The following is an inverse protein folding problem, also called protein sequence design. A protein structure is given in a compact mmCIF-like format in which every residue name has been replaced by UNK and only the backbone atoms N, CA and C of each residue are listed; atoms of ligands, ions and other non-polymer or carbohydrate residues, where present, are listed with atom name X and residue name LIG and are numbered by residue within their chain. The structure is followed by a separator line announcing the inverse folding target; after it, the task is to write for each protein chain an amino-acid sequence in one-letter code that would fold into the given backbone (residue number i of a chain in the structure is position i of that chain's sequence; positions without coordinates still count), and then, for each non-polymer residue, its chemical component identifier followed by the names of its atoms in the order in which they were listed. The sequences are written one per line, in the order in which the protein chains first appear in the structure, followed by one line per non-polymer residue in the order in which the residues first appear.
data_IF_174537823060
#
_entry.id   IF_174537823060
#
_cell.length_a   1.000
_cell.length_b   1.000
_cell.length_c   1.000
_cell.angle_alpha   90.00
_cell.angle_beta   90.00
_cell.angle_gamma   90.00
#
_symmetry.space_group_name_H-M   'P 1'
#
loop_
_entity.id
_entity.type
_entity.pdbx_description
1 polymer ?
#
# COMPACT_ATOMS: atom_id res chain seq x y z
N UNK A 1 0.72 -24.72 -10.22
CA UNK A 1 -0.31 -23.94 -10.85
C UNK A 1 -1.30 -23.89 -9.58
N UNK A 2 -1.20 -22.29 -8.88
CA UNK A 2 -1.91 -21.66 -8.03
C UNK A 2 -3.26 -22.28 -8.28
N UNK A 3 -4.20 -22.86 -6.97
CA UNK A 3 -5.34 -23.55 -7.01
C UNK A 3 -6.94 -22.31 -7.28
N UNK A 4 -6.72 -21.33 -6.83
CA UNK A 4 -7.26 -20.58 -6.21
C UNK A 4 -7.36 -19.13 -6.74
N UNK A 5 -8.52 -18.33 -7.40
CA UNK A 5 -8.20 -16.94 -7.34
C UNK A 5 -7.88 -15.38 -6.82
N UNK A 6 -8.61 -16.13 -5.92
CA UNK A 6 -8.83 -14.98 -4.66
C UNK A 6 -8.56 -16.20 -2.99
N UNK A 7 -7.81 -14.99 -2.17
CA UNK A 7 -8.17 -16.14 -0.70
C UNK A 7 -7.66 -14.75 0.55
N UNK A 8 -8.05 -14.93 1.88
CA UNK A 8 -7.93 -14.32 2.72
C UNK A 8 -6.73 -15.11 3.37
N UNK A 9 -5.68 -14.19 4.16
CA UNK A 9 -4.78 -15.10 4.29
C UNK A 9 -4.87 -14.27 6.30
N UNK A 10 -5.46 -15.19 7.05
CA UNK A 10 -5.49 -14.60 8.63
C UNK A 10 -4.19 -14.74 9.33
N UNK A 11 -3.06 -13.91 9.55
CA UNK A 11 -2.05 -13.55 10.34
C UNK A 11 -2.43 -13.79 11.89
N UNK A 12 -2.13 -14.98 12.45
CA UNK A 12 -2.41 -15.22 14.14
C UNK A 12 -1.03 -15.20 14.63
N UNK A 13 0.49 -15.01 14.61
CA UNK A 13 1.35 -14.87 15.26
C UNK A 13 1.43 -13.76 15.68
N UNK A 14 2.26 -13.65 16.94
CA UNK A 14 2.68 -12.38 17.16
C UNK A 14 3.47 -11.08 16.55
N UNK A 15 2.58 -10.18 16.38
CA UNK A 15 3.37 -9.07 15.83
C UNK A 15 4.74 -9.01 14.89
N UNK A 16 5.34 -9.45 16.49
CA UNK A 16 7.07 -9.20 16.28
C UNK A 16 7.70 -10.62 15.61
N UNK A 17 6.88 -12.07 16.05
CA UNK A 17 7.67 -13.33 14.96
C UNK A 17 7.31 -12.69 13.81
N UNK A 18 5.75 -12.17 13.11
CA UNK A 18 5.32 -12.12 11.55
C UNK A 18 6.44 -11.55 10.90
N UNK A 19 7.16 -10.37 11.87
CA UNK A 19 8.41 -9.34 10.66
C UNK A 19 9.69 -10.63 10.22
N UNK A 20 9.83 -11.74 10.88
CA UNK A 20 10.80 -12.71 9.83
C UNK A 20 10.21 -13.66 9.31
N UNK A 21 8.70 -13.80 9.35
CA UNK A 21 7.94 -14.84 8.82
C UNK A 21 7.20 -14.56 7.94
N UNK A 22 7.54 -13.61 7.74
CA UNK A 22 6.15 -12.87 6.20
C UNK A 22 6.69 -13.61 4.68
N UNK A 23 7.89 -13.77 4.14
CA UNK A 23 8.35 -13.87 3.33
C UNK A 23 8.06 -14.99 3.26
N UNK A 24 8.47 -16.06 3.69
CA UNK A 24 8.03 -17.09 3.09
C UNK A 24 6.53 -17.69 3.67
N UNK A 25 5.87 -17.45 4.60
CA UNK A 25 4.33 -17.26 4.72
C UNK A 25 3.85 -16.54 3.05
N UNK A 26 4.19 -15.44 2.87
CA UNK A 26 3.58 -15.19 1.31
C UNK A 26 3.86 -15.62 0.23
N UNK A 27 5.41 -16.61 -0.19
CA UNK A 27 5.66 -17.56 -0.63
C UNK A 27 4.69 -18.62 -0.57
N UNK A 28 4.47 -19.17 0.64
CA UNK A 28 3.40 -20.54 0.66
C UNK A 28 2.29 -20.05 -0.05
N UNK A 29 1.63 -18.99 0.53
CA UNK A 29 0.23 -18.52 0.11
C UNK A 29 0.01 -18.05 -1.58
N UNK A 30 1.14 -17.52 -2.10
CA UNK A 30 1.50 -17.32 -3.94
C UNK A 30 1.17 -18.81 -4.42
N UNK A 31 1.69 -19.64 -3.68
CA UNK A 31 1.62 -21.03 -4.75
C UNK A 31 0.01 -21.55 -4.83
N UNK A 32 -0.86 -21.07 -4.09
CA UNK A 32 -2.12 -21.37 -3.36
C UNK A 32 -2.89 -20.28 -4.24
N UNK A 33 -2.58 -19.16 -3.60
CA UNK A 33 -3.33 -18.13 -4.76
C UNK A 33 -2.86 -17.69 -5.73
N UNK A 34 -3.98 -16.82 -6.62
CA UNK A 34 -3.74 -16.41 -8.05
C UNK A 34 -3.28 -14.84 -8.30
N UNK A 35 -4.85 -14.47 -8.05
CA UNK A 35 -4.85 -13.36 -8.54
C UNK A 35 -5.26 -12.38 -7.09
N UNK A 36 -5.51 -12.33 -6.19
CA UNK A 36 -5.85 -11.45 -5.24
C UNK A 36 -5.47 -12.00 -3.96
N UNK A 37 -4.48 -11.36 -2.89
CA UNK A 37 -4.77 -12.03 -1.50
C UNK A 37 -4.77 -11.04 -0.75
N UNK A 38 -5.90 -11.32 -0.08
CA UNK A 38 -5.92 -10.16 1.12
C UNK A 38 -5.15 -10.60 2.43
N UNK A 39 -4.91 -9.72 3.39
CA UNK A 39 -4.26 -10.32 4.40
C UNK A 39 -4.74 -9.62 5.41
N UNK A 40 -5.53 -9.83 7.00
CA UNK A 40 -5.84 -9.82 7.69
C UNK A 40 -4.73 -10.04 8.86
N UNK A 41 -4.37 -8.84 9.51
CA UNK A 41 -3.91 -9.31 10.69
C UNK A 41 -4.56 -9.55 12.50
N UNK A 42 -4.16 -10.67 12.52
CA UNK A 42 -4.97 -11.02 14.02
C UNK A 42 -4.36 -11.75 14.94
N UNK A 43 -3.05 -11.04 15.41
CA UNK A 43 -2.45 -11.44 16.69
C UNK A 43 -2.85 -11.94 17.83
N UNK A 44 -2.72 -13.77 18.54
CA UNK A 44 -2.96 -14.22 19.17
C UNK A 44 -4.75 -14.86 18.90
N UNK A 45 -4.78 -15.00 17.44
CA UNK A 45 -6.46 -15.57 17.05
C UNK A 45 -6.20 -17.06 17.67
N UNK A 46 -6.73 -17.75 18.21
CA UNK A 46 -6.44 -19.15 18.79
C UNK A 46 -7.69 -19.87 18.05
N UNK A 47 -7.57 -20.93 16.94
CA UNK A 47 -8.28 -21.44 16.37
C UNK A 47 -8.45 -23.32 17.08
N UNK A 48 -7.99 -23.47 18.15
CA UNK A 48 -7.95 -24.84 19.06
C UNK A 48 -9.19 -24.49 19.87
N UNK A 49 -9.84 -24.98 20.16
CA UNK A 49 -11.07 -24.87 21.53
C UNK A 49 -12.49 -25.23 21.25
N UNK A 50 -13.29 -24.92 21.93
CA UNK A 50 -14.85 -24.99 22.20
C UNK A 50 -15.50 -23.57 21.43
N UNK A 51 -14.70 -22.44 21.89
CA UNK A 51 -14.61 -21.40 21.95
C UNK A 51 -15.02 -20.45 20.25
N UNK A 52 -16.18 -20.18 19.62
CA UNK A 52 -15.93 -19.42 18.89
C UNK A 52 -14.77 -18.51 18.55
N UNK A 53 -13.53 -18.78 17.23
CA UNK A 53 -13.35 -17.16 17.10
C UNK A 53 -13.77 -15.89 16.72
N UNK A 54 -13.12 -15.13 17.54
CA UNK A 54 -13.68 -13.52 17.22
C UNK A 54 -12.47 -12.55 16.87
N UNK A 55 -12.70 -11.56 15.98
CA UNK A 55 -12.04 -10.87 15.75
C UNK A 55 -11.78 -9.89 17.25
N UNK A 56 -10.58 -9.05 16.86
CA UNK A 56 -9.89 -8.31 17.93
C UNK A 56 -9.22 -6.56 17.22
N UNK A 57 -9.40 -6.27 18.12
CA UNK A 57 -9.18 -4.63 17.38
C UNK A 57 -7.55 -4.80 17.79
N UNK A 58 -7.03 -4.37 17.12
CA UNK A 58 -5.28 -4.17 17.14
C UNK A 58 -4.74 -2.72 16.96
N UNK A 59 -4.06 -1.58 18.51
CA UNK A 59 -3.61 -0.26 17.75
C UNK A 59 -3.29 -0.06 16.48
N UNK A 60 -3.43 1.25 16.04
CA UNK A 60 -2.75 1.87 15.08
C UNK A 60 -1.35 1.95 15.52
N UNK A 61 -0.54 1.28 15.68
CA UNK A 61 1.65 1.42 16.39
C UNK A 61 2.02 1.94 14.84
N UNK A 62 3.12 2.43 15.05
CA UNK A 62 4.29 2.39 14.28
C UNK A 62 4.93 0.84 14.45
N UNK A 63 5.05 0.09 14.89
CA UNK A 63 4.63 -0.87 14.57
C UNK A 63 3.88 -1.82 13.56
N UNK A 64 2.64 -1.52 13.53
CA UNK A 64 1.89 -1.89 12.79
C UNK A 64 2.13 -1.63 11.56
N UNK A 65 2.78 -0.28 11.40
CA UNK A 65 2.69 0.52 9.91
C UNK A 65 3.86 -0.31 9.49
N UNK A 66 5.11 -0.50 10.15
CA UNK A 66 6.18 -0.88 9.75
C UNK A 66 5.99 -2.20 9.39
N UNK A 67 5.28 -2.81 9.93
CA UNK A 67 4.96 -4.40 9.24
C UNK A 67 4.04 -4.48 8.26
N UNK A 68 2.78 -3.67 8.02
CA UNK A 68 2.57 -3.39 6.54
C UNK A 68 3.49 -2.77 5.63
N UNK A 69 4.28 -1.82 5.72
CA UNK A 69 5.45 -1.72 4.82
C UNK A 69 6.23 -3.26 4.33
N UNK A 70 6.70 -3.41 5.70
CA UNK A 70 7.30 -4.78 4.94
C UNK A 70 6.97 -5.80 4.12
N UNK A 71 5.55 -6.31 4.66
CA UNK A 71 4.64 -6.89 3.94
C UNK A 71 4.05 -6.96 2.41
N UNK A 72 3.87 -5.09 2.10
CA UNK A 72 3.93 -4.88 0.97
C UNK A 72 5.49 -4.94 0.44
N UNK A 73 6.51 -4.61 0.59
CA UNK A 73 7.75 -4.82 0.38
C UNK A 73 8.27 -6.55 -0.14
N UNK A 74 7.86 -6.98 0.55
CA UNK A 74 8.00 -8.79 0.68
C UNK A 74 7.35 -9.22 -0.48
N UNK A 75 6.25 -8.76 -0.75
CA UNK A 75 4.69 -9.18 -1.81
C UNK A 75 5.64 -8.80 -3.31
N UNK A 76 6.43 -7.88 -3.46
CA UNK A 76 6.85 -7.27 -4.36
C UNK A 76 7.16 -8.45 -5.04
N UNK A 77 8.29 -9.36 -4.78
CA UNK A 77 8.74 -10.80 -5.46
C UNK A 77 7.64 -11.48 -6.03
N UNK A 78 6.41 -10.94 -5.78
CA UNK A 78 5.22 -12.21 -6.21
C UNK A 78 4.36 -11.53 -7.06
N UNK A 79 4.64 -10.77 -8.29
CA UNK A 79 4.65 -9.63 -8.99
C UNK A 79 3.21 -9.97 -9.88
N UNK A 80 2.95 -11.18 -9.95
CA UNK A 80 1.20 -11.85 -10.50
C UNK A 80 0.09 -11.44 -9.12
N UNK A 81 0.13 -11.68 -7.92
CA UNK A 81 -0.12 -11.56 -6.84
C UNK A 81 -0.72 -10.08 -6.19
N UNK A 82 -2.36 -9.53 -6.11
CA UNK A 82 -2.13 -8.27 -5.88
C UNK A 82 -2.52 -8.47 -4.14
N UNK A 83 -1.84 -8.25 -3.14
CA UNK A 83 -1.88 -8.32 -1.87
C UNK A 83 -2.41 -6.39 -1.68
N UNK A 84 -3.51 -7.23 -0.81
CA UNK A 84 -4.05 -5.96 0.06
C UNK A 84 -4.17 -6.64 1.29
N UNK A 85 -3.79 -5.30 2.75
CA UNK A 85 -3.98 -5.50 3.37
C UNK A 85 -5.19 -4.64 4.35
N UNK A 86 -5.96 -5.47 4.92
CA UNK A 86 -7.20 -5.24 5.34
C UNK A 86 -7.06 -4.51 7.04
N UNK A 87 -7.86 -3.80 6.85
CA UNK A 87 -7.70 -1.92 8.25
C UNK A 87 -8.66 -2.50 9.04
N UNK A 88 -9.70 -3.66 8.72
CA UNK A 88 -10.89 -2.91 9.57
C UNK A 88 -10.82 -3.10 10.76
N UNK A 89 -9.91 -4.04 11.16
CA UNK A 89 -9.97 -4.24 12.85
C UNK A 89 -8.86 -3.54 13.48
N UNK A 90 -8.10 -2.49 12.53
CA UNK A 90 -6.82 -1.80 13.28
C UNK A 90 -7.60 -0.19 13.80
N UNK A 91 -7.83 -0.31 15.03
CA UNK A 91 -8.09 1.31 15.62
C UNK A 91 -6.93 2.35 15.83
N UNK A 92 -7.35 3.69 15.48
CA UNK A 92 -6.64 4.79 15.97
C UNK A 92 -7.41 5.34 17.36
N UNK A 93 -6.62 6.37 18.18
CA UNK A 93 -6.53 6.01 19.36
C UNK A 93 -7.93 6.84 19.78
N UNK A 94 -8.66 7.83 19.09
CA UNK A 94 -9.61 8.16 18.87
C UNK A 94 -11.41 7.67 18.55
N UNK A 95 -11.15 6.15 17.99
CA UNK A 95 -12.26 5.53 17.84
C UNK A 95 -13.38 5.20 18.66
N UNK A 96 -14.67 6.00 18.57
CA UNK A 96 -15.77 5.31 18.82
C UNK A 96 -15.64 3.81 19.09
N UNK A 97 -16.47 3.12 19.63
CA UNK A 97 -16.67 1.58 19.95
C UNK A 97 -17.80 1.38 19.25
N UNK A 98 -16.95 1.20 17.46
CA UNK A 98 -17.91 0.11 16.12
C UNK A 98 -17.45 -0.71 16.67
N UNK A 99 -18.71 -1.86 16.47
CA UNK A 99 -18.71 -2.90 16.87
C UNK A 99 -17.99 -4.15 15.33
N UNK A 100 -17.45 -4.60 15.27
CA UNK A 100 -16.56 -5.56 13.97
C UNK A 100 -17.60 -6.32 13.44
N UNK A 101 -18.93 -5.97 13.86
CA UNK A 101 -19.80 -7.36 13.59
C UNK A 101 -20.58 -6.82 12.14
N UNK A 102 -19.73 -6.28 11.15
CA UNK A 102 -20.75 -6.31 9.92
C UNK A 102 -19.52 -6.96 9.32
N UNK A 103 -20.49 -8.47 8.38
CA UNK A 103 -19.36 -8.76 7.19
C UNK A 103 -19.29 -7.69 5.81
N UNK A 104 -17.65 -7.90 5.88
CA UNK A 104 -16.74 -7.60 4.89
C UNK A 104 -17.42 -7.47 3.16
N UNK A 105 -17.63 -6.90 2.61
CA UNK A 105 -17.55 -7.46 1.01
C UNK A 105 -16.63 -7.08 0.46
N UNK A 106 -15.79 -7.87 0.25
CA UNK A 106 -14.67 -8.28 -0.93
C UNK A 106 -14.65 -7.79 -2.11
N UNK A 107 -14.26 -6.94 -2.55
CA UNK A 107 -14.41 -6.90 -4.15
C UNK A 107 -14.01 -8.52 -5.28
N UNK A 108 -12.81 -9.13 -4.46
CA UNK A 108 -12.97 -10.52 -4.93
C UNK A 108 -13.14 -11.60 -3.97
N UNK A 109 -15.15 -11.92 -3.34
CA UNK A 109 -15.11 -13.10 -2.74
C UNK A 109 -14.21 -14.36 -2.62
N UNK A 110 -13.10 -14.23 -0.92
CA UNK A 110 -12.35 -15.58 -0.75
C UNK A 110 -12.84 -17.14 -1.40
N UNK A 111 -12.04 -17.61 -2.39
CA UNK A 111 -12.36 -19.02 -2.27
C UNK A 111 -11.30 -19.73 -1.16
N UNK A 112 -10.82 -19.51 -0.79
CA UNK A 112 -9.44 -20.03 0.03
C UNK A 112 -9.39 -18.95 1.30
N UNK A 113 -9.35 -20.01 2.24
CA UNK A 113 -8.80 -18.80 3.86
C UNK A 113 -7.40 -19.13 4.26
N UNK A 114 -6.30 -18.49 4.77
CA UNK A 114 -5.38 -19.28 4.39
C UNK A 114 -5.04 -18.81 6.12
N UNK A 115 -4.34 -19.46 7.00
CA UNK A 115 -3.76 -19.05 8.04
C UNK A 115 -2.17 -19.18 8.55
N UNK A 116 -1.13 -18.70 9.28
CA UNK A 116 -0.33 -19.25 9.87
C UNK A 116 -0.07 -19.71 10.87
N UNK A 117 -1.17 -20.39 11.28
CA UNK A 117 -1.62 -20.98 12.25
C UNK A 117 -0.82 -22.34 12.79
N UNK A 118 0.00 -22.50 13.56
CA UNK A 118 0.26 -23.79 13.70
C UNK A 118 -0.08 -24.95 15.10
N UNK A 119 -0.07 -25.99 14.32
CA UNK A 119 -1.20 -26.95 15.22
C UNK A 119 0.07 -27.75 16.07
N UNK A 120 -0.05 -28.20 17.55
CA UNK A 120 1.42 -28.51 17.87
C UNK A 120 0.87 -30.23 17.99
N UNK A 121 -0.28 -30.65 17.69
CA UNK A 121 -0.77 -32.28 17.31
C UNK A 121 -1.57 -32.55 16.08
N UNK A 122 -0.99 -33.22 15.38
CA UNK A 122 -1.86 -33.50 14.31
C UNK A 122 -3.59 -33.67 14.21
N UNK A 123 -4.19 -34.20 15.85
CA UNK A 123 -5.71 -34.27 15.64
C UNK A 123 -6.63 -32.86 16.14
N UNK A 124 -5.49 -31.86 15.92
CA UNK A 124 -5.78 -30.65 15.91
C UNK A 124 -6.22 -30.08 15.08
N UNK A 125 -5.49 -30.48 13.44
CA UNK A 125 -5.55 -29.81 12.44
C UNK A 125 -6.74 -30.02 11.89
N UNK A 126 -7.87 -30.83 11.94
CA UNK A 126 -9.32 -30.68 11.03
C UNK A 126 -9.82 -29.56 12.43
N UNK A 127 -9.90 -29.62 13.37
CA UNK A 127 -10.38 -28.77 13.99
C UNK A 127 -10.30 -27.39 14.00
N UNK A 128 -9.14 -27.26 13.69
CA UNK A 128 -8.80 -26.02 13.56
C UNK A 128 -9.10 -25.09 12.23
N UNK A 129 -9.18 -26.25 11.23
CA UNK A 129 -9.46 -25.72 10.16
C UNK A 129 -11.10 -25.11 9.83
N UNK A 130 -11.74 -25.90 10.49
CA UNK A 130 -13.14 -25.51 10.65
C UNK A 130 -13.24 -24.18 11.52
N UNK A 131 -12.87 -24.04 12.47
CA UNK A 131 -12.39 -23.05 13.11
C UNK A 131 -12.35 -21.45 11.94
N UNK A 132 -10.87 -21.84 11.41
CA UNK A 132 -10.37 -20.66 10.52
C UNK A 132 -11.91 -20.43 9.20
N UNK A 133 -12.71 -21.62 9.05
CA UNK A 133 -13.56 -21.51 8.01
C UNK A 133 -14.64 -20.48 8.48
N UNK A 134 -15.30 -20.76 9.86
CA UNK A 134 -15.96 -20.32 10.52
C UNK A 134 -15.71 -18.46 10.83
N UNK A 135 -14.66 -18.64 10.91
CA UNK A 135 -14.49 -17.05 11.16
C UNK A 135 -14.26 -16.44 10.41
N UNK A 136 -13.48 -16.70 9.06
CA UNK A 136 -13.78 -16.06 7.92
C UNK A 136 -15.08 -15.85 7.24
N UNK A 137 -15.52 -16.61 7.19
CA UNK A 137 -17.57 -16.92 6.90
C UNK A 137 -18.31 -15.70 7.67
N UNK A 138 -17.90 -15.78 8.88
CA UNK A 138 -18.34 -14.51 9.89
C UNK A 138 -18.35 -12.94 9.72
N UNK A 139 -16.60 -13.22 9.13
CA UNK A 139 -15.79 -11.86 8.75
C UNK A 139 -16.31 -10.95 7.48
N UNK A 140 -16.48 -12.41 6.36
CA UNK A 140 -16.51 -11.89 4.61
C UNK A 140 -17.64 -12.58 4.26
N UNK A 141 -17.41 -12.11 3.15
CA UNK A 141 -18.63 -12.53 1.94
C UNK A 141 -17.81 -13.29 1.30
N UNK A 142 -17.99 -14.77 1.99
CA UNK A 142 -16.92 -15.88 0.64
C UNK A 142 -18.34 -16.58 -0.24
N UNK A 143 -17.07 -17.08 -0.72
CA UNK A 143 -17.26 -18.10 -1.90
C UNK A 143 -18.15 -19.25 -1.50
N UNK A 144 -19.29 -20.06 -1.89
CA UNK A 144 -20.19 -20.76 -1.07
C UNK A 144 -19.22 -22.36 -0.92
N UNK A 145 -18.17 -22.33 -1.82
CA UNK A 145 -17.44 -23.48 -1.36
C UNK A 145 -16.16 -23.10 -1.00
N UNK A 146 -15.63 -22.38 0.19
CA UNK A 146 -14.82 -22.06 1.40
C UNK A 146 -13.72 -22.83 1.10
N UNK A 147 -12.88 -22.98 1.06
CA UNK A 147 -11.30 -23.82 1.60
C UNK A 147 -10.41 -23.04 2.66
N UNK A 148 -10.55 -24.33 3.60
CA UNK A 148 -9.13 -24.02 4.48
C UNK A 148 -8.14 -24.12 4.54
N UNK A 149 -6.76 -23.70 4.65
CA UNK A 149 -5.49 -24.25 4.54
C UNK A 149 -4.57 -23.53 5.69
N UNK A 150 -4.20 -24.78 6.53
CA UNK A 150 -2.97 -23.99 7.74
C UNK A 150 -1.74 -23.86 6.79
N UNK A 151 -0.89 -22.67 6.97
CA UNK A 151 -0.14 -22.94 6.35
C UNK A 151 1.42 -23.59 6.77
N UNK A 152 2.45 -24.61 6.91
CA UNK A 152 3.46 -24.28 7.22
C UNK A 152 4.79 -24.22 6.46
N UNK A 153 5.22 -22.92 6.42
CA UNK A 153 6.18 -22.74 5.95
C UNK A 153 7.31 -23.30 6.09
N UNK A 154 8.45 -23.88 5.07
CA UNK A 154 9.63 -24.60 5.61
C UNK A 154 10.47 -23.25 5.92
N UNK A 155 10.48 -22.64 7.51
CA UNK A 155 11.67 -21.55 8.13
C UNK A 155 13.18 -22.47 7.72
N UNK A 156 13.76 -21.80 7.32
CA UNK A 156 15.29 -22.47 7.71
C UNK A 156 15.58 -22.80 8.87
N UNK A 157 16.72 -23.78 9.24
CA UNK A 157 16.89 -23.71 10.20
C UNK A 157 17.89 -22.70 10.40
N UNK A 158 17.48 -21.43 11.43
CA UNK A 158 18.63 -20.54 11.60
C UNK A 158 18.35 -20.25 13.14
N UNK A 159 18.81 -20.26 14.03
CA UNK A 159 19.49 -20.61 15.57
C UNK A 159 18.80 -19.49 15.77
N UNK A 160 17.76 -18.26 15.55
CA UNK A 160 18.15 -17.11 16.11
C UNK A 160 16.39 -17.13 16.55
N UNK A 161 15.63 -18.40 17.02
CA UNK A 161 14.74 -18.06 17.88
C UNK A 161 14.81 -17.86 19.32
N UNK A 162 15.61 -18.01 19.52
CA UNK A 162 16.13 -18.81 20.69
C UNK A 162 17.02 -17.24 21.84
N UNK A 163 16.40 -16.15 21.27
CA UNK A 163 17.06 -14.56 21.87
C UNK A 163 15.75 -13.79 21.67
N UNK A 164 14.61 -13.62 20.95
CA UNK A 164 13.66 -12.68 21.00
C UNK A 164 12.78 -12.84 22.56
N UNK A 165 13.81 -11.81 23.40
CA UNK A 165 12.97 -11.06 24.95
C UNK A 165 12.04 -10.64 24.34
N UNK A 166 10.64 -10.87 25.06
CA UNK A 166 9.19 -10.69 24.60
C UNK A 166 9.73 -8.71 25.37
N UNK A 167 10.24 -8.11 24.72
CA UNK A 167 10.16 -6.73 24.78
C UNK A 167 8.93 -6.20 24.56
N UNK A 168 8.05 -6.47 25.37
CA UNK A 168 6.98 -5.02 25.71
C UNK A 168 7.21 -3.51 25.50
N UNK A 169 7.10 -3.32 24.20
CA UNK A 169 7.38 -2.33 23.55
C UNK A 169 5.93 -2.27 22.91
N UNK A 170 4.71 -1.79 23.60
CA UNK A 170 3.92 -0.99 23.61
C UNK A 170 4.41 -0.04 22.37
N UNK A 171 4.12 -0.50 21.21
CA UNK A 171 4.82 0.48 20.23
C UNK A 171 4.02 1.53 19.59
N UNK A 172 5.12 3.15 19.71
CA UNK A 172 4.33 4.04 19.93
C UNK A 172 3.09 4.41 19.28
N UNK A 173 2.10 5.14 19.84
CA UNK A 173 0.91 4.81 18.85
C UNK A 173 0.87 6.10 17.75
N UNK A 174 0.51 5.87 16.95
CA UNK A 174 0.48 6.62 15.26
C UNK A 174 -0.45 7.88 15.92
N UNK A 175 0.05 8.81 15.51
CA UNK A 175 -0.92 10.19 15.49
C UNK A 175 -1.97 10.66 14.28
N UNK A 176 -2.46 9.68 14.96
CA UNK A 176 -4.29 10.03 13.50
C UNK A 176 -4.93 11.66 13.55
N UNK A 177 -5.11 11.44 12.50
CA UNK A 177 -6.02 13.59 12.09
C UNK A 177 -7.20 12.65 11.39
N UNK A 178 -8.11 13.92 11.80
CA UNK A 178 -9.24 13.60 11.46
C UNK A 178 -10.09 13.66 9.90
N UNK A 179 -9.23 14.81 9.04
CA UNK A 179 -8.87 14.45 7.65
C UNK A 179 -7.84 14.93 6.78
N UNK A 180 -7.60 13.74 6.23
CA UNK A 180 -5.68 13.54 5.61
C UNK A 180 -6.07 13.65 4.40
N UNK A 181 -4.93 14.64 3.56
CA UNK A 181 -4.89 14.47 1.91
C UNK A 181 -3.41 13.86 1.79
N UNK A 182 -3.67 13.31 0.39
CA UNK A 182 -2.45 12.26 -0.47
C UNK A 182 -2.79 13.10 -1.41
N UNK A 183 -1.13 13.03 -2.65
CA UNK A 183 -1.81 13.61 -3.90
C UNK A 183 -0.68 12.91 -4.76
N UNK A 184 -1.38 11.82 -5.71
CA UNK A 184 -0.05 11.40 -6.76
C UNK A 184 -0.65 11.18 -8.16
N UNK A 185 -0.27 10.43 -9.08
CA UNK A 185 -0.31 10.12 -10.25
C UNK A 185 -1.75 8.58 -10.49
N UNK A 186 -0.96 7.75 -9.18
CA UNK A 186 -1.71 6.42 -8.59
C UNK A 186 -1.74 5.54 -10.38
N UNK A 187 -0.36 5.95 -10.87
CA UNK A 187 -0.32 5.28 -12.66
C UNK A 187 0.00 3.73 -11.59
N UNK A 188 -1.14 2.57 -12.65
CA UNK A 188 -0.79 1.10 -12.63
C UNK A 188 -0.31 0.74 -10.66
N UNK A 189 -1.60 1.45 -10.16
CA UNK A 189 -1.29 1.11 -8.25
C UNK A 189 -0.70 -0.21 -7.99
N UNK A 190 0.87 -0.07 -7.79
CA UNK A 190 2.15 -1.26 -7.30
C UNK A 190 1.58 -0.83 -5.48
N UNK A 191 3.23 -1.62 -5.28
CA UNK A 191 3.18 -1.69 -3.72
C UNK A 191 3.39 -0.48 -3.00
N UNK A 192 4.03 0.35 -3.73
CA UNK A 192 4.44 1.95 -3.31
C UNK A 192 3.36 2.68 -2.93
N UNK A 193 2.59 2.52 -3.79
CA UNK A 193 1.24 3.37 -3.81
C UNK A 193 0.18 2.95 -2.56
N UNK A 194 0.19 1.22 -2.07
CA UNK A 194 -0.56 0.70 -1.19
C UNK A 194 0.12 0.65 -0.26
N UNK A 195 1.38 0.83 0.26
CA UNK A 195 1.92 1.40 1.52
C UNK A 195 1.40 3.00 1.68
N UNK A 196 1.73 4.03 0.50
CA UNK A 196 1.54 5.25 0.98
C UNK A 196 -0.22 5.28 1.38
N UNK A 197 -1.12 4.65 0.69
CA UNK A 197 -2.60 4.80 0.90
C UNK A 197 -2.88 3.63 2.42
N UNK A 198 -2.12 2.75 2.51
CA UNK A 198 -2.83 2.17 3.76
C UNK A 198 -1.96 2.95 4.99
N UNK A 199 -0.76 3.98 4.94
CA UNK A 199 -0.44 4.27 6.33
C UNK A 199 -1.36 5.70 5.96
N UNK A 200 -2.12 6.33 4.91
CA UNK A 200 -2.81 7.36 5.34
C UNK A 200 -4.20 6.72 5.36
N UNK A 201 -4.83 5.73 5.50
CA UNK A 201 -6.15 5.13 6.19
C UNK A 201 -5.76 4.42 7.69
N UNK A 202 -4.33 4.83 7.89
CA UNK A 202 -3.75 4.45 9.21
C UNK A 202 -3.77 5.75 10.35
N UNK A 203 -3.31 6.98 9.72
CA UNK A 203 -3.97 8.50 9.92
C UNK A 203 -5.05 9.08 9.88
N UNK A 204 -5.83 8.69 9.12
CA UNK A 204 -7.31 9.02 8.97
C UNK A 204 -8.46 8.27 9.75
N UNK A 205 -8.99 9.51 10.80
CA UNK A 205 -10.48 9.32 11.41
C UNK A 205 -11.47 9.06 10.42
N UNK A 206 -11.90 10.09 9.73
CA UNK A 206 -12.79 10.52 9.22
C UNK A 206 -13.02 10.11 7.49
N UNK A 207 -11.92 11.07 7.04
CA UNK A 207 -11.99 11.41 5.47
C UNK A 207 -10.21 11.37 5.07
N UNK A 208 -10.57 11.05 4.21
CA UNK A 208 -9.28 10.67 3.17
C UNK A 208 -9.26 10.88 2.11
N UNK A 209 -8.75 12.65 1.39
CA UNK A 209 -8.88 13.02 0.25
C UNK A 209 -7.74 12.38 -1.08
N UNK A 210 -8.15 12.15 -2.08
CA UNK A 210 -6.97 11.48 -2.39
C UNK A 210 -7.07 12.64 -3.95
N UNK A 211 -6.14 13.33 -4.06
CA UNK A 211 -5.90 14.34 -5.51
C UNK A 211 -5.15 12.68 -6.61
N UNK A 212 -6.07 13.15 -7.69
CA UNK A 212 -5.41 12.23 -8.74
C UNK A 212 -5.10 13.08 -9.92
N UNK A 213 -3.36 12.35 -10.04
CA UNK A 213 -3.05 13.70 -11.25
C UNK A 213 -3.54 13.32 -12.15
N UNK A 214 -4.18 14.50 -13.16
CA UNK A 214 -4.66 14.61 -14.66
C UNK A 214 -4.34 15.29 -15.83
N UNK A 215 -4.30 15.16 -17.18
CA UNK A 215 -3.91 16.28 -18.24
C UNK A 215 -2.55 17.18 -17.94
N UNK A 216 -2.45 18.40 -17.44
CA UNK A 216 -0.63 19.40 -17.36
C UNK A 216 -0.24 18.75 -16.30
N UNK A 217 -0.23 17.67 -15.13
CA UNK A 217 0.36 17.04 -14.66
C UNK A 217 1.23 15.77 -14.96
N UNK A 218 0.30 15.60 -16.04
CA UNK A 218 1.02 14.06 -17.12
C UNK A 218 2.15 14.50 -17.89
N UNK A 219 1.89 15.70 -18.28
CA UNK A 219 2.84 15.76 -19.42
C UNK A 219 4.51 15.77 -19.17
N UNK A 220 5.04 15.93 -18.50
CA UNK A 220 6.41 15.89 -18.08
C UNK A 220 7.16 14.17 -17.36
N UNK A 221 5.62 13.31 -17.25
CA UNK A 221 5.74 12.16 -17.24
C UNK A 221 6.45 11.25 -17.78
N UNK A 222 7.66 10.37 -17.90
CA UNK A 222 8.58 9.40 -18.58
C UNK A 222 7.35 8.79 -19.31
N UNK A 223 7.66 8.16 -20.84
CA UNK A 223 6.81 7.43 -21.30
C UNK A 223 5.10 7.81 -20.92
N UNK A 224 4.56 8.67 -20.66
CA UNK A 224 3.21 9.44 -20.35
C UNK A 224 1.80 8.66 -21.10
N UNK A 225 2.11 8.04 -22.46
CA UNK A 225 1.21 7.53 -23.22
C UNK A 225 0.93 6.23 -22.94
N UNK A 226 1.83 5.69 -21.38
CA UNK A 226 1.65 4.52 -21.35
C UNK A 226 0.65 4.36 -19.79
N UNK A 227 0.83 5.70 -19.35
CA UNK A 227 -0.09 5.90 -18.08
C UNK A 227 -1.95 5.21 -18.52
N UNK A 228 -2.03 4.97 -17.23
CA UNK A 228 -3.18 4.50 -17.96
C UNK A 228 -4.49 5.78 -17.62
N UNK A 229 -5.71 5.51 -18.02
CA UNK A 229 -6.61 6.65 -18.40
C UNK A 229 -7.28 7.31 -16.99
N UNK A 230 -7.61 8.19 -16.94
CA UNK A 230 -8.11 9.14 -15.44
C UNK A 230 -8.97 7.99 -14.41
N UNK A 231 -10.09 7.66 -15.08
CA UNK A 231 -11.32 6.94 -15.19
C UNK A 231 -10.63 5.11 -14.24
N UNK A 232 -9.46 4.66 -15.18
CA UNK A 232 -9.25 3.29 -15.02
C UNK A 232 -7.88 3.13 -13.14
N UNK A 233 -7.83 4.05 -13.42
CA UNK A 233 -6.91 4.79 -12.21
C UNK A 233 -7.88 5.18 -10.98
N UNK A 234 -8.88 5.81 -10.94
CA UNK A 234 -10.06 5.77 -10.26
C UNK A 234 -10.52 4.65 -9.58
N UNK A 235 -10.77 3.90 -10.69
CA UNK A 235 -11.56 3.10 -10.30
C UNK A 235 -10.59 1.45 -9.32
N UNK A 236 -9.57 1.65 -9.84
CA UNK A 236 -8.60 0.44 -9.02
C UNK A 236 -8.49 1.63 -7.40
N UNK A 237 -8.14 2.69 -7.44
CA UNK A 237 -7.49 3.12 -6.56
C UNK A 237 -9.46 3.27 -5.26
N UNK A 238 -10.30 3.40 -5.79
CA UNK A 238 -11.18 3.24 -4.92
C UNK A 238 -11.58 1.73 -4.92
N UNK A 239 -11.48 0.83 -5.48
CA UNK A 239 -11.77 -0.50 -5.17
C UNK A 239 -10.52 -0.88 -4.43
N UNK A 240 -9.45 -0.79 -4.46
CA UNK A 240 -8.29 -0.93 -3.25
C UNK A 240 -8.87 -0.26 -2.20
N UNK A 241 -9.27 1.18 -1.89
CA UNK A 241 -9.69 1.54 -0.62
C UNK A 241 -10.72 0.84 -0.12
N UNK A 242 -11.55 0.73 -0.39
CA UNK A 242 -13.11 -0.19 -0.27
C UNK A 242 -12.68 -1.66 0.32
N UNK A 243 -11.74 -2.07 -0.25
CA UNK A 243 -11.43 -3.21 0.41
C UNK A 243 -10.31 -3.43 1.50
N UNK A 244 -9.82 -2.80 1.85
CA UNK A 244 -8.14 -1.87 2.28
C UNK A 244 -9.16 -1.32 3.78
N UNK A 245 -10.05 -0.31 4.26
CA UNK A 245 -10.68 0.55 4.92
C UNK A 245 -12.08 0.95 4.73
N UNK A 246 -12.78 -0.03 4.83
CA UNK A 246 -14.35 0.78 4.23
C UNK A 246 -15.02 1.23 5.06
N UNK A 247 -14.41 1.92 6.27
CA UNK A 247 -14.92 2.51 7.15
C UNK A 247 -15.27 4.05 7.08
N UNK A 248 -13.96 4.21 6.35
CA UNK A 248 -13.34 5.44 5.73
C UNK A 248 -13.95 6.20 4.82
N UNK A 249 -14.57 7.15 5.25
CA UNK A 249 -15.10 8.66 3.59
C UNK A 249 -13.94 8.19 2.79
N UNK A 250 -13.82 8.61 1.53
CA UNK A 250 -13.43 8.79 0.62
C UNK A 250 -13.43 9.94 -0.09
N UNK A 251 -12.68 10.96 -0.71
CA UNK A 251 -12.67 11.94 -1.28
C UNK A 251 -11.76 11.83 -2.57
N UNK A 252 -12.17 10.89 -3.73
CA UNK A 252 -10.93 10.97 -4.69
C UNK A 252 -11.44 11.83 -6.20
N UNK A 253 -10.42 12.94 -6.27
CA UNK A 253 -10.51 14.23 -6.97
C UNK A 253 -9.52 14.90 -7.90
N UNK A 254 -9.59 14.73 -9.38
CA UNK A 254 -8.98 15.39 -10.35
C UNK A 254 -8.20 16.60 -9.96
N UNK A 255 -6.80 16.32 -9.82
CA UNK A 255 -5.99 17.42 -9.85
C UNK A 255 -5.04 17.82 -11.05
N UNK A 256 -4.99 18.99 -11.70
CA UNK A 256 -4.42 19.47 -12.98
C UNK A 256 -3.25 20.50 -12.52
N UNK A 257 -3.07 20.90 -11.13
CA UNK A 257 -1.88 21.87 -10.26
C UNK A 257 -1.69 20.78 -9.21
N UNK A 258 -0.35 21.31 -8.68
CA UNK A 258 0.25 20.65 -7.38
C UNK A 258 -0.04 20.65 -6.48
N UNK A 259 -1.04 21.70 -5.86
CA UNK A 259 -2.14 22.11 -5.05
C UNK A 259 -2.94 21.50 -4.80
N UNK A 260 -4.15 21.45 -5.60
CA UNK A 260 -5.34 20.99 -5.58
C UNK A 260 -6.43 21.54 -4.65
N UNK A 261 -7.11 20.81 -3.97
CA UNK A 261 -7.65 21.11 -3.07
C UNK A 261 -7.35 21.13 -1.66
N UNK A 262 -5.83 20.84 -1.66
CA UNK A 262 -5.20 20.91 -0.46
C UNK A 262 -5.16 22.13 0.11
N UNK A 263 -5.14 23.55 -0.58
CA UNK A 263 -4.95 25.05 -0.48
C UNK A 263 -6.36 26.04 -0.48
N UNK A 264 -7.61 24.93 -0.30
CA UNK A 264 -8.73 25.39 -0.22
C UNK A 264 -9.85 24.87 0.76
N UNK A 265 -9.48 23.71 1.19
CA UNK A 265 -10.58 22.55 2.11
C UNK A 265 -9.56 23.18 3.85
N UNK A 266 -10.35 24.04 4.53
CA UNK A 266 -10.14 23.91 5.87
C UNK A 266 -10.57 22.59 6.62
N UNK A 267 -10.85 21.89 6.59
CA UNK A 267 -10.53 20.75 7.10
C UNK A 267 -9.73 19.51 7.46
N UNK A 268 -9.26 19.68 6.20
CA UNK A 268 -8.14 19.13 6.11
C UNK A 268 -7.20 19.35 7.55
N UNK A 269 -6.20 18.57 8.15
CA UNK A 269 -5.33 18.17 8.82
C UNK A 269 -3.77 17.60 8.93
N UNK A 270 -3.64 17.24 8.02
CA UNK A 270 -2.19 16.26 7.56
C UNK A 270 -2.67 16.31 6.13
N UNK A 271 -1.33 16.19 5.69
CA UNK A 271 -0.81 15.86 4.40
C UNK A 271 0.01 14.92 3.86
N UNK A 272 0.14 13.57 3.68
CA UNK A 272 1.04 12.70 3.64
C UNK A 272 1.72 12.70 2.61
N UNK A 273 3.24 12.57 2.64
CA UNK A 273 4.51 13.00 1.69
C UNK A 273 5.24 11.88 1.51
N UNK A 274 5.98 12.08 0.39
CA UNK A 274 6.98 10.98 0.37
C UNK A 274 7.92 11.61 0.63
N UNK A 275 8.97 11.04 1.09
CA UNK A 275 10.90 11.78 1.01
C UNK A 275 11.20 12.31 -0.36
N UNK A 276 10.22 12.31 -1.33
CA UNK A 276 10.84 12.68 -2.95
C UNK A 276 9.86 13.98 -2.80
N UNK A 277 8.61 14.36 -1.93
CA UNK A 277 7.68 15.25 -1.90
C UNK A 277 7.65 15.80 -0.62
N UNK A 278 8.36 15.95 -0.25
CA UNK A 278 8.24 16.85 1.18
C UNK A 278 8.05 18.36 0.60
N UNK A 279 9.16 18.58 -0.39
CA UNK A 279 9.19 20.07 -0.63
C UNK A 279 7.73 20.44 -1.11
N UNK A 280 7.08 19.60 -1.59
CA UNK A 280 5.54 19.63 -2.03
C UNK A 280 4.87 20.03 -1.21
N UNK A 281 4.97 19.52 0.55
CA UNK A 281 3.92 19.28 1.24
C UNK A 281 4.41 20.79 1.87
N UNK A 282 5.76 20.93 1.99
CA UNK A 282 5.88 22.44 2.47
C UNK A 282 5.26 23.80 1.30
N UNK A 283 5.19 23.52 0.50
CA UNK A 283 5.29 24.42 -0.63
C UNK A 283 3.42 24.77 -0.51
N UNK A 284 2.69 23.63 0.11
CA UNK A 284 1.53 23.35 0.09
C UNK A 284 1.00 24.67 1.52
N UNK A 285 1.86 24.07 2.59
CA UNK A 285 1.87 25.27 3.52
C UNK A 285 1.76 26.75 3.40
N UNK A 286 2.87 26.86 2.59
CA UNK A 286 3.25 28.06 2.12
C UNK A 286 2.05 28.59 1.72
N UNK A 287 1.66 27.90 0.97
CA UNK A 287 -0.26 28.32 -0.15
C UNK A 287 -1.00 28.81 0.58
N UNK A 288 -1.30 27.65 2.08
CA UNK A 288 -2.23 27.33 2.77
C UNK A 288 -2.13 28.75 3.66
N UNK A 289 -1.21 29.43 4.12
CA UNK A 289 -0.70 30.73 4.85
C UNK A 289 -1.03 31.88 4.31
N UNK A 290 -0.82 31.94 2.88
CA UNK A 290 -1.65 32.77 2.00
C UNK A 290 -2.45 32.98 1.66
N UNK A 291 -3.40 31.86 1.51
CA UNK A 291 -4.78 31.76 1.97
C UNK A 291 -5.94 31.72 2.90
N UNK A 292 -4.74 32.08 4.27
CA UNK A 292 -5.71 32.75 5.61
C UNK A 292 -5.94 30.87 5.49
N UNK A 293 -5.45 29.56 5.53
CA UNK A 293 -5.71 28.63 6.34
C UNK A 293 -4.15 27.90 7.02
N UNK A 294 -5.20 27.27 8.26
CA UNK A 294 -4.14 26.72 9.09
C UNK A 294 -3.26 25.47 8.08
N UNK A 295 -1.16 25.42 8.93
CA UNK A 295 -0.96 24.65 7.92
C UNK A 295 -1.53 23.31 8.59
N UNK A 296 -1.00 22.08 7.36
CA UNK A 296 -1.21 20.71 7.78
C UNK A 296 0.04 20.35 8.21
N UNK A 297 -0.60 19.47 9.27
CA UNK A 297 0.72 18.21 9.66
C UNK A 297 1.67 17.72 8.49
N UNK A 298 2.90 17.46 7.90
CA UNK A 298 3.31 16.79 7.28
C UNK A 298 3.71 15.73 7.99
N UNK A 299 3.17 14.45 7.26
CA UNK A 299 3.41 12.81 7.82
C UNK A 299 4.50 12.82 6.25
N UNK A 300 5.82 12.16 6.53
CA UNK A 300 6.41 11.55 5.81
C UNK A 300 6.82 9.81 5.26
N UNK A 301 6.65 9.56 4.24
CA UNK A 301 6.54 8.21 4.20
C UNK A 301 8.11 7.80 3.63
N UNK A 302 8.87 6.67 3.76
CA UNK A 302 10.21 6.18 3.03
C UNK A 302 9.58 5.63 2.00
N UNK A 303 10.95 5.93 1.42
CA UNK A 303 11.03 5.07 0.06
C UNK A 303 11.00 3.87 -0.04
N UNK A 304 10.61 3.20 -0.92
CA UNK A 304 10.80 0.99 -0.79
C UNK A 304 11.25 0.56 -1.69
N UNK A 305 12.84 -0.06 -1.79
CA UNK A 305 13.70 0.05 -2.66
C UNK A 305 12.73 -1.45 -3.70
N UNK A 306 13.31 -1.44 -4.91
CA UNK A 306 12.56 -2.26 -5.39
C UNK A 306 14.13 -3.33 -5.90
N UNK A 307 13.63 -4.52 -5.32
CA UNK A 307 15.08 -5.50 -5.48
C UNK A 307 15.21 -6.13 -6.84
N UNK A 308 13.94 -5.59 -7.88
CA UNK A 308 14.03 -6.34 -9.17
C UNK A 308 14.90 -4.92 -10.23
N UNK A 309 15.23 -3.86 -9.59
CA UNK A 309 15.85 -2.97 -10.25
C UNK A 309 16.98 -2.97 -11.16
N UNK A 310 17.16 -2.60 -12.98
CA UNK A 310 17.77 -2.87 -13.43
C UNK A 310 18.62 -1.58 -13.08
N UNK A 311 19.92 -1.40 -13.85
CA UNK A 311 21.17 -0.09 -13.94
C UNK A 311 20.15 1.28 -14.27
N UNK A 312 18.92 0.94 -15.11
CA UNK A 312 18.75 1.87 -15.78
C UNK A 312 17.56 2.40 -15.25
N UNK A 313 16.83 1.93 -14.02
CA UNK A 313 15.28 2.25 -13.66
C UNK A 313 15.97 2.60 -12.41
N UNK A 314 14.65 3.22 -11.88
CA UNK A 314 14.80 4.08 -10.20
C UNK A 314 14.66 3.04 -9.16
N UNK A 315 15.93 3.16 -8.20
CA UNK A 315 15.92 2.00 -7.24
C UNK A 315 14.82 1.86 -6.26
N UNK A 316 14.14 2.76 -6.38
CA UNK A 316 12.65 2.50 -5.47
C UNK A 316 11.15 2.04 -6.49
N UNK A 317 10.64 1.50 -5.96
CA UNK A 317 9.42 0.72 -6.39
C UNK A 317 8.86 2.44 -7.39
N UNK A 318 8.54 2.15 -8.60
CA UNK A 318 7.92 3.68 -9.15
C UNK A 318 7.25 3.47 -10.51
N UNK A 319 6.69 3.60 -10.74
CA UNK A 319 5.33 4.01 -12.05
C UNK A 319 6.33 4.20 -13.17
N UNK A 320 7.41 5.09 -12.88
CA UNK A 320 8.56 5.26 -14.02
C UNK A 320 8.97 3.93 -14.88
N UNK A 321 9.64 2.64 -13.57
CA UNK A 321 10.21 1.89 -14.00
C UNK A 321 9.11 1.06 -14.61
N UNK A 322 7.85 0.89 -13.58
CA UNK A 322 6.42 0.14 -14.25
C UNK A 322 6.53 0.54 -16.33
N UNK A 323 6.88 1.36 -15.92
CA UNK A 323 6.41 1.41 -17.92
C UNK A 323 7.22 1.57 -18.59
N UNK A 324 8.79 1.66 -17.85
CA UNK A 324 9.59 1.17 -18.85
C UNK A 324 10.05 -0.35 -18.95
N UNK A 325 9.15 -1.37 -18.31
CA UNK A 325 9.54 -2.84 -18.10
C UNK A 325 8.53 -3.13 -19.28
N UNK A 326 7.41 -2.43 -19.46
CA UNK A 326 6.04 -2.75 -20.68
C UNK A 326 6.70 -2.75 -21.87
N UNK A 327 8.00 -1.78 -22.09
CA UNK A 327 8.55 -1.22 -23.48
C UNK A 327 9.34 -3.16 -23.71
N UNK A 328 9.54 -3.92 -22.96
CA UNK A 328 10.29 -5.08 -23.09
C UNK A 328 11.38 -5.00 -22.38
N UNK A 329 12.24 -6.10 -23.22
CA UNK A 329 13.36 -6.37 -22.40
C UNK A 329 14.40 -6.12 -23.28
N UNK A 330 15.15 -5.27 -23.07
CA UNK A 330 16.78 -4.72 -24.18
C UNK A 330 17.40 -6.31 -24.37
N UNK A 331 17.51 -6.33 -25.78
CA UNK A 331 18.10 -7.48 -26.19
C UNK A 331 19.00 -7.31 -26.36
N UNK A 332 19.91 -5.93 -27.14
CA UNK A 332 21.22 -5.64 -27.71
C UNK A 332 21.20 -4.07 -27.34
N UNK A 333 22.14 -3.79 -27.04
CA UNK A 333 22.34 -2.10 -26.72
C UNK A 333 22.23 -1.40 -28.15
N UNK A 334 21.72 -0.48 -28.13
CA UNK A 334 21.63 0.38 -29.33
C UNK A 334 23.09 0.70 -29.78
N UNK A 335 23.10 0.33 -31.16
CA UNK A 335 24.59 1.24 -31.27
C UNK A 335 24.49 2.69 -31.63
N UNK A 336 25.55 3.29 -30.99
CA UNK A 336 24.90 4.95 -30.94
C UNK A 336 25.63 5.30 -32.57
N UNK A 337 24.24 5.63 -33.09
CA UNK A 337 24.76 6.00 -34.48
C UNK A 337 25.28 7.46 -33.94
N UNK A 338 26.20 8.24 -34.21
CA UNK A 338 27.11 9.49 -34.51
C UNK A 338 25.73 10.56 -34.76
N UNK A 339 24.65 9.88 -35.29
CA UNK A 339 23.79 11.35 -35.47
C UNK A 339 23.03 11.41 -34.15
N UNK A 340 22.79 9.90 -33.62
CA UNK A 340 21.76 10.25 -32.30
C UNK A 340 22.20 11.06 -31.41
N UNK A 341 23.79 11.01 -31.10
CA UNK A 341 24.37 11.60 -30.07
C UNK A 341 24.65 13.09 -29.98
N UNK A 342 24.10 13.54 -31.28
CA UNK A 342 23.89 14.98 -31.80
C UNK A 342 22.39 15.80 -31.01
N UNK A 343 21.48 15.10 -31.98
CA UNK A 343 20.10 15.53 -31.04
C UNK A 343 20.33 14.91 -29.63
N UNK A 344 20.36 13.90 -29.04
CA UNK A 344 20.47 14.00 -27.24
C UNK A 344 20.98 15.17 -26.81
N UNK A 345 22.06 15.46 -27.14
CA UNK A 345 22.73 16.73 -26.26
C UNK A 345 21.81 17.59 -26.63
N UNK A 346 21.30 18.37 -27.48
CA UNK A 346 20.97 19.34 -28.27
C UNK A 346 19.11 19.24 -26.75
N UNK A 347 18.57 17.89 -26.57
CA UNK A 347 17.27 17.75 -26.27
C UNK A 347 17.90 18.06 -24.20
N UNK A 348 18.84 17.51 -24.32
CA UNK A 348 19.61 17.43 -22.68
C UNK A 348 19.79 18.65 -22.13
N UNK A 349 19.97 19.67 -23.13
CA UNK A 349 20.34 21.28 -22.41
C UNK A 349 19.23 22.03 -22.91
N UNK A 350 18.42 21.85 -24.00
CA UNK A 350 17.31 22.41 -23.69
C UNK A 350 16.55 22.07 -22.04
N UNK A 351 16.51 21.09 -21.80
CA UNK A 351 15.46 20.48 -20.57
C UNK A 351 16.22 21.01 -19.30
N UNK A 352 17.24 21.63 -19.12
CA UNK A 352 18.28 21.92 -18.19
C UNK A 352 18.25 23.52 -17.86
N UNK A 353 17.47 24.55 -18.44
CA UNK A 353 17.56 25.58 -18.32
C UNK A 353 16.60 26.47 -18.10
N UNK A 354 15.84 26.96 -17.10
CA UNK A 354 14.75 27.68 -16.16
C UNK A 354 14.22 28.50 -16.95
N UNK A 355 13.64 29.03 -17.66
CA UNK A 355 13.16 29.87 -18.53
C UNK A 355 12.90 31.29 -17.53
N UNK A 356 14.60 31.88 -18.14
CA UNK A 356 14.02 33.00 -17.57
C UNK A 356 13.27 33.85 -19.18
N UNK A 357 12.15 34.58 -18.79
CA UNK A 357 11.74 35.51 -19.62
C UNK A 357 12.86 36.84 -20.19
N UNK A 358 12.67 36.78 -20.90
CA UNK A 358 13.61 38.36 -21.58
C UNK A 358 12.24 39.97 -21.25
N UNK A 359 12.09 40.69 -20.07
CA UNK A 359 11.10 41.91 -20.65
C UNK A 359 11.99 42.94 -21.08
N UNK A 360 11.62 43.35 -21.95
CA UNK A 360 11.72 44.39 -22.34
C UNK A 360 13.12 45.60 -22.55
N UNK A 361 13.56 46.42 -24.03
CA UNK A 361 14.32 46.99 -24.06
C UNK A 361 13.85 48.91 -23.87
N UNK A 362 15.00 49.85 -23.83
CA UNK A 362 15.25 50.85 -23.99
C UNK A 362 13.97 52.01 -23.56
N UNK A 363 15.12 53.24 -23.17
CA UNK A 363 15.34 54.17 -23.71
C UNK A 363 15.84 55.29 -22.97
N UNK A 364 17.04 55.88 -23.42
CA UNK A 364 17.74 57.44 -23.06
C UNK A 364 18.76 57.00 -21.91
#
# INVERSE_FOLDING_TARGET
MSVFRSGVLVLTSPLSALSMRLAPILASAAKIVQDTLYVHLQPGLLLTGSSQPTSTYIPATQEVCSLISKLYSDADVHGNLDVRVLLTNIKNQSGSQQTLSSVQNLSHPPEVVLTDFQTIDGGQYNPAKQQLERYATNSYSCHPHLTSVLLYPEYGIEEDIINLKETDSEGNPLQSHSDVVVGGTFDRLHNAHKILLSVCCLLSERRLLIGVADKELLDNKALKELIEPYEKRVEKLAQFLVDVKPSLGYDIVPISDPFGPSITDPELKCIVVSEETQKGGQSVNKRRLENGLSELRIHEIQLVTDPKHSENEEEKISSSSFRNRLLGTLLKTPAVSIHLSALLLQERISRRTPACLPGLMLSA
#
